data_IF_595120034946
#
_entry.id   IF_595120034946
#
_cell.length_a   1.000
_cell.length_b   1.000
_cell.length_c   1.000
_cell.angle_alpha   90.00
_cell.angle_beta   90.00
_cell.angle_gamma   90.00
#
_symmetry.space_group_name_H-M   'P 1'
#
loop_
_entity.id
_entity.type
_entity.pdbx_description
1 polymer ?
#
# COMPACT_ATOMS: atom_id res chain seq x y z
N UNK A 1 2.00 -0.69 7.18
CA UNK A 1 1.66 -0.46 5.22
C UNK A 1 0.23 -0.75 5.51
N UNK A 2 -0.54 0.76 5.38
CA UNK A 2 -1.77 0.44 4.94
C UNK A 2 -2.63 -0.41 3.61
N UNK A 3 -3.30 -0.94 3.41
CA UNK A 3 -3.77 -1.17 1.77
C UNK A 3 -4.75 -0.14 1.65
N UNK A 4 -4.55 0.37 0.08
CA UNK A 4 -5.23 1.37 -0.38
C UNK A 4 -5.82 0.70 -1.64
N UNK A 5 -7.15 1.14 -1.94
CA UNK A 5 -7.12 1.04 -3.17
C UNK A 5 -6.78 2.71 -4.18
N UNK A 6 -6.77 2.47 -5.55
CA UNK A 6 -6.23 3.86 -6.28
C UNK A 6 -7.29 4.61 -7.53
N UNK A 7 -7.12 5.64 -7.24
CA UNK A 7 -8.02 6.39 -8.02
C UNK A 7 -7.38 6.63 -8.93
N UNK A 8 -7.33 7.04 -10.48
CA UNK A 8 -7.23 6.94 -11.52
C UNK A 8 -7.84 8.24 -11.47
N UNK A 9 -7.70 9.58 -12.16
CA UNK A 9 -8.70 10.87 -12.44
C UNK A 9 -8.36 11.72 -14.27
N UNK A 10 -9.48 10.78 -14.79
CA UNK A 10 -9.05 11.26 -16.39
C UNK A 10 -10.01 12.30 -16.39
N UNK A 11 -10.81 12.82 -15.77
CA UNK A 11 -11.69 14.42 -16.18
C UNK A 11 -10.74 15.29 -15.29
N UNK A 12 -11.25 16.66 -15.06
CA UNK A 12 -10.74 17.77 -14.53
C UNK A 12 -11.54 17.73 -12.31
N UNK A 13 -10.18 18.26 -12.03
CA UNK A 13 -10.63 18.03 -10.62
C UNK A 13 -10.27 19.79 -10.31
N UNK A 14 -11.22 19.74 -9.62
CA UNK A 14 -11.80 21.28 -8.65
C UNK A 14 -10.21 21.73 -7.73
N UNK A 15 -9.72 22.39 -8.29
CA UNK A 15 -8.39 23.00 -7.37
C UNK A 15 -8.57 24.48 -6.81
N UNK A 16 -7.71 24.58 -5.39
CA UNK A 16 -8.29 25.50 -4.99
C UNK A 16 -6.65 26.64 -5.55
N UNK A 17 -6.60 27.72 -5.34
CA UNK A 17 -5.85 29.01 -5.75
C UNK A 17 -4.36 28.61 -5.69
N UNK A 18 -4.12 27.43 -4.65
CA UNK A 18 -2.64 27.67 -4.05
C UNK A 18 -2.22 25.79 -4.77
N UNK A 19 -3.01 24.89 -5.01
CA UNK A 19 -3.03 23.82 -5.99
C UNK A 19 -2.95 24.25 -7.64
N UNK A 20 -3.83 25.13 -7.90
CA UNK A 20 -3.63 25.86 -9.43
C UNK A 20 -1.98 26.50 -9.38
N UNK A 21 -1.16 27.24 -8.21
CA UNK A 21 0.31 27.55 -8.65
C UNK A 21 0.94 26.56 -9.18
N UNK A 22 0.85 25.29 -8.60
CA UNK A 22 1.62 23.91 -8.33
C UNK A 22 1.44 23.83 -10.10
N UNK A 23 3.25 23.11 -10.48
CA UNK A 23 3.05 23.35 -11.87
C UNK A 23 3.11 21.43 -11.69
N UNK A 24 2.13 20.78 -11.32
CA UNK A 24 1.89 19.43 -11.44
C UNK A 24 1.14 18.85 -12.05
N UNK A 25 1.19 17.96 -12.42
CA UNK A 25 0.27 17.23 -13.17
C UNK A 25 -0.70 15.94 -13.07
N UNK A 26 -1.80 16.81 -12.38
CA UNK A 26 -2.82 16.00 -11.81
C UNK A 26 -3.67 15.02 -12.48
N UNK A 27 -3.29 14.97 -13.86
CA UNK A 27 -4.05 13.55 -14.61
C UNK A 27 -3.48 12.36 -14.45
N UNK A 28 -1.82 12.67 -14.26
CA UNK A 28 -1.23 11.45 -14.52
C UNK A 28 -0.60 11.09 -12.93
N UNK A 29 -1.66 11.66 -11.86
CA UNK A 29 -1.08 11.18 -10.46
C UNK A 29 -2.07 9.80 -10.02
N UNK A 30 -1.28 9.29 -9.01
CA UNK A 30 -2.16 8.01 -8.75
C UNK A 30 -2.84 8.54 -7.46
N UNK A 31 -3.70 8.52 -7.16
CA UNK A 31 -4.53 8.82 -5.93
C UNK A 31 -5.09 7.33 -5.22
N UNK A 32 -5.19 7.65 -4.14
CA UNK A 32 -5.01 6.69 -3.03
C UNK A 32 -6.74 6.96 -1.95
N UNK A 33 -7.25 5.58 -1.71
CA UNK A 33 -8.43 5.88 -1.00
C UNK A 33 -8.53 4.62 -0.40
N UNK A 34 -9.24 4.80 0.95
CA UNK A 34 -9.80 3.76 1.54
C UNK A 34 -10.83 3.58 2.00
N UNK A 35 -11.55 4.05 1.32
CA UNK A 35 -13.46 3.90 1.85
C UNK A 35 -13.67 3.55 0.52
N UNK A 36 -13.21 3.11 -0.99
CA UNK A 36 -13.76 2.41 -1.96
C UNK A 36 -14.05 0.50 -1.44
N UNK A 37 -15.20 -0.21 -1.52
CA UNK A 37 -15.17 -1.29 -1.12
C UNK A 37 -14.05 -2.12 -1.14
N UNK A 38 -14.37 -3.40 -0.16
CA UNK A 38 -13.38 -4.43 0.11
C UNK A 38 -12.19 -5.02 -0.50
N UNK A 39 -12.07 -4.79 -1.72
CA UNK A 39 -11.04 -5.39 -2.41
C UNK A 39 -9.93 -4.45 -2.24
N UNK A 40 -8.31 -5.13 -1.95
CA UNK A 40 -7.07 -4.73 -1.60
C UNK A 40 -6.27 -4.43 -2.86
N UNK A 41 -6.00 -3.00 -3.47
CA UNK A 41 -5.08 -2.91 -4.08
C UNK A 41 -5.85 -2.67 -5.50
N UNK A 42 -7.41 -2.00 -5.56
CA UNK A 42 -8.15 -2.41 -6.84
C UNK A 42 -7.63 -0.77 -7.32
N UNK A 43 -7.83 -0.38 -8.68
CA UNK A 43 -7.98 0.08 -9.18
C UNK A 43 -8.88 1.01 -9.42
N UNK A 44 -9.41 2.39 -9.34
CA UNK A 44 -10.96 2.43 -9.33
C UNK A 44 -10.36 4.37 -10.56
N UNK A 45 -11.81 4.63 -11.83
CA UNK A 45 -11.25 5.46 -12.41
C UNK A 45 -12.32 6.21 -12.54
N UNK A 46 -12.34 7.74 -12.34
CA UNK A 46 -13.15 8.86 -12.66
C UNK A 46 -13.13 9.34 -13.95
N UNK A 47 -14.14 9.24 -14.90
CA UNK A 47 -14.07 9.59 -16.48
C UNK A 47 -15.23 9.91 -16.85
N UNK A 48 -15.63 11.48 -17.43
CA UNK A 48 -17.03 11.90 -17.30
C UNK A 48 -17.70 11.66 -16.61
N UNK A 49 -17.66 12.23 -15.52
CA UNK A 49 -18.74 12.25 -14.45
C UNK A 49 -19.13 10.43 -13.66
N UNK A 50 -18.24 9.23 -14.64
CA UNK A 50 -19.28 7.90 -13.74
C UNK A 50 -17.60 7.44 -13.05
N UNK A 51 -18.32 6.25 -12.12
CA UNK A 51 -17.13 5.52 -11.62
C UNK A 51 -16.98 4.00 -12.14
N UNK A 52 -16.03 3.55 -12.83
CA UNK A 52 -15.47 2.79 -13.31
C UNK A 52 -14.46 2.04 -11.99
N UNK A 53 -14.33 0.60 -12.29
CA UNK A 53 -13.37 -0.13 -11.43
C UNK A 53 -12.61 -1.05 -12.57
N UNK A 54 -11.38 -0.61 -12.73
CA UNK A 54 -10.23 -1.20 -13.57
C UNK A 54 -9.76 -2.80 -12.83
N UNK A 55 -10.82 -3.78 -13.24
CA UNK A 55 -10.54 -5.26 -13.00
C UNK A 55 -9.19 -5.63 -13.90
N UNK A 56 -8.36 -6.49 -12.89
CA UNK A 56 -7.27 -7.44 -14.47
C UNK A 56 -8.11 -8.32 -14.37
N UNK A 57 -7.90 -8.72 -16.09
CA UNK A 57 -8.08 -10.14 -16.13
C UNK A 57 -6.85 -11.12 -16.28
N UNK A 58 -6.67 -12.22 -16.20
CA UNK A 58 -5.87 -13.14 -16.38
C UNK A 58 -6.31 -14.88 -15.83
N UNK A 59 -5.33 -15.21 -16.08
CA UNK A 59 -4.86 -16.75 -15.42
C UNK A 59 -3.68 -16.77 -14.55
N UNK A 60 -3.94 -18.58 -14.10
CA UNK A 60 -2.63 -19.10 -13.43
C UNK A 60 -2.19 -19.45 -13.88
N UNK A 61 -0.88 -19.46 -14.23
CA UNK A 61 -0.09 -20.85 -14.79
C UNK A 61 0.90 -21.67 -14.28
N UNK A 62 1.04 -22.65 -13.87
CA UNK A 62 2.54 -23.35 -12.97
C UNK A 62 3.81 -22.83 -13.80
N UNK A 63 4.67 -22.78 -12.25
CA UNK A 63 6.07 -22.20 -12.55
C UNK A 63 6.29 -23.20 -13.30
N UNK A 64 7.46 -23.02 -14.41
CA UNK A 64 8.79 -23.57 -15.31
C UNK A 64 9.31 -24.12 -13.65
N UNK A 65 10.17 -25.51 -13.93
CA UNK A 65 11.16 -25.90 -13.07
C UNK A 65 12.47 -24.76 -12.85
N UNK A 66 12.80 -24.29 -14.12
CA UNK A 66 13.25 -23.07 -13.79
C UNK A 66 13.14 -21.53 -12.78
N UNK A 67 11.80 -21.52 -13.03
CA UNK A 67 11.30 -20.22 -12.08
C UNK A 67 10.93 -20.72 -10.26
N UNK A 68 10.92 -21.98 -10.34
CA UNK A 68 10.89 -23.16 -9.16
C UNK A 68 11.57 -23.11 -8.19
N UNK A 69 13.07 -23.27 -9.27
CA UNK A 69 14.46 -23.07 -8.55
C UNK A 69 14.75 -22.05 -8.03
N UNK A 70 14.65 -21.03 -9.01
CA UNK A 70 14.71 -19.35 -8.85
C UNK A 70 14.09 -18.94 -7.29
N UNK A 71 12.62 -19.33 -7.22
CA UNK A 71 11.63 -18.94 -6.67
C UNK A 71 12.13 -20.13 -4.71
N UNK A 72 12.65 -20.68 -4.86
CA UNK A 72 13.28 -21.74 -3.47
C UNK A 72 13.06 -21.03 -2.27
N UNK A 73 13.74 -19.73 -2.74
CA UNK A 73 13.94 -19.17 -1.41
C UNK A 73 13.14 -17.98 -0.58
N UNK A 74 11.79 -17.71 -0.99
CA UNK A 74 10.55 -17.17 -1.07
C UNK A 74 9.18 -18.33 -1.01
N UNK A 75 9.84 -19.35 -0.64
CA UNK A 75 8.72 -20.57 -0.43
C UNK A 75 7.86 -19.89 1.11
N UNK A 76 8.07 -18.78 1.66
CA UNK A 76 6.42 -18.68 2.44
C UNK A 76 5.56 -17.53 1.54
N UNK A 77 6.48 -16.82 0.58
CA UNK A 77 5.49 -15.94 -0.06
C UNK A 77 4.67 -16.72 -1.01
N UNK A 78 5.29 -17.56 -1.74
CA UNK A 78 4.87 -18.28 -2.79
C UNK A 78 3.50 -19.70 -2.48
N UNK A 79 2.36 -18.88 -2.00
CA UNK A 79 1.93 -19.75 -0.83
C UNK A 79 1.30 -20.86 -2.33
N UNK A 80 1.57 -20.35 -3.51
CA UNK A 80 0.65 -21.54 -4.42
C UNK A 80 1.89 -21.79 -5.42
N UNK A 81 1.98 -23.09 -6.56
CA UNK A 81 3.07 -23.75 -7.36
C UNK A 81 2.68 -22.78 -8.91
N UNK A 82 1.51 -21.74 -8.67
CA UNK A 82 0.92 -21.03 -9.98
C UNK A 82 1.32 -19.49 -9.71
N UNK A 83 1.70 -18.67 -10.86
CA UNK A 83 1.57 -17.49 -11.12
C UNK A 83 0.60 -17.15 -11.73
N UNK A 84 0.13 -15.55 -11.67
CA UNK A 84 -0.83 -15.51 -12.14
C UNK A 84 -0.08 -14.43 -13.27
N UNK A 85 -0.42 -14.72 -14.52
CA UNK A 85 -0.12 -14.06 -15.92
C UNK A 85 -1.82 -13.21 -16.67
N UNK A 86 -0.93 -11.65 -16.55
CA UNK A 86 -2.33 -10.94 -17.06
C UNK A 86 -2.55 -10.69 -18.50
N UNK A 87 -3.40 -11.20 -18.18
CA UNK A 87 -4.41 -11.27 -19.88
C UNK A 87 -4.12 -9.99 -20.83
N UNK A 88 -4.80 -8.84 -19.50
CA UNK A 88 -5.06 -7.63 -19.85
C UNK A 88 -6.06 -6.91 -18.52
N UNK A 89 -6.77 -5.67 -18.50
CA UNK A 89 -7.40 -4.92 -17.80
C UNK A 89 -8.98 -4.60 -18.67
N UNK A 90 -9.79 -4.82 -17.71
CA UNK A 90 -11.41 -4.60 -18.35
C UNK A 90 -12.24 -3.34 -17.39
N UNK A 91 -12.70 -2.45 -17.63
CA UNK A 91 -13.16 -1.37 -16.90
C UNK A 91 -14.68 -1.22 -16.86
N UNK A 92 -15.18 -1.85 -15.78
CA UNK A 92 -16.39 -1.74 -15.50
C UNK A 92 -16.77 -1.05 -14.73
N UNK A 93 -18.30 -0.44 -15.15
CA UNK A 93 -19.18 0.98 -15.17
C UNK A 93 -19.36 0.14 -13.58
N UNK A 94 -19.66 1.05 -12.72
CA UNK A 94 -20.09 0.72 -11.09
C UNK A 94 -21.16 1.45 -10.81
N UNK A 95 -22.62 1.39 -11.67
CA UNK A 95 -23.84 1.59 -11.53
C UNK A 95 -24.45 0.76 -10.25
N UNK A 96 -24.00 -0.10 -9.61
CA UNK A 96 -24.11 -0.39 -8.07
C UNK A 96 -24.17 0.38 -7.17
N UNK A 97 -23.01 1.79 -7.39
CA UNK A 97 -22.29 1.92 -6.28
C UNK A 97 -23.24 3.10 -6.27
N UNK A 98 -23.16 3.68 -4.36
CA UNK A 98 -23.91 5.17 -4.46
C UNK A 98 -23.32 5.47 -3.14
N UNK A 99 -22.46 6.04 -2.65
CA UNK A 99 -21.86 6.34 -1.26
C UNK A 99 -21.20 7.86 -1.80
N UNK A 100 -20.52 8.07 -0.51
CA UNK A 100 -18.98 9.00 -0.54
C UNK A 100 -18.07 8.50 -0.24
N UNK A 101 -16.93 8.89 -1.10
CA UNK A 101 -15.44 8.28 -0.37
C UNK A 101 -14.63 9.73 -0.89
N UNK A 102 -13.38 9.96 -0.03
CA UNK A 102 -12.46 10.78 -0.21
C UNK A 102 -11.62 10.04 -1.07
N UNK A 103 -10.28 10.67 -1.56
CA UNK A 103 -9.05 10.19 -2.00
C UNK A 103 -8.29 11.41 -2.23
N UNK A 104 -6.79 10.84 -2.15
CA UNK A 104 -5.79 12.09 -2.22
C UNK A 104 -4.54 11.43 -2.47
N UNK A 105 -3.68 12.36 -2.62
CA UNK A 105 -2.38 12.40 -3.26
C UNK A 105 -1.08 12.66 -2.67
N UNK A 106 -0.15 12.93 -2.58
CA UNK A 106 0.83 13.38 -1.73
C UNK A 106 1.88 14.18 -2.82
N UNK A 107 1.83 15.64 -2.82
CA UNK A 107 3.39 15.74 -3.73
C UNK A 107 4.19 16.51 -2.95
N UNK A 108 5.21 16.51 -3.27
CA UNK A 108 6.63 16.44 -2.70
C UNK A 108 7.17 17.77 -3.42
N UNK A 109 7.59 18.88 -2.09
CA UNK A 109 8.54 19.52 -2.82
C UNK A 109 10.11 19.25 -2.67
N UNK A 110 10.83 20.04 -3.59
CA UNK A 110 11.78 19.57 -4.42
C UNK A 110 13.15 20.14 -3.95
N UNK A 111 12.98 21.14 -3.13
CA UNK A 111 13.87 21.64 -2.54
C UNK A 111 13.88 22.04 -0.75
N UNK A 112 14.87 22.27 -0.46
CA UNK A 112 15.17 22.38 1.31
C UNK A 112 14.68 23.87 1.27
N UNK A 113 13.07 24.02 2.22
CA UNK A 113 12.47 25.19 2.17
C UNK A 113 10.68 25.34 1.62
N UNK A 114 11.01 24.49 0.65
CA UNK A 114 9.38 24.28 -0.37
C UNK A 114 8.52 23.15 0.90
N UNK A 115 7.27 23.41 0.63
CA UNK A 115 5.96 22.43 1.49
C UNK A 115 5.66 21.37 0.54
N UNK A 116 5.32 20.38 1.60
CA UNK A 116 4.93 18.82 0.87
C UNK A 116 3.52 19.11 1.05
N UNK A 117 2.59 18.67 0.07
CA UNK A 117 1.33 18.98 0.07
C UNK A 117 0.29 17.72 0.32
N UNK A 118 -0.59 17.66 1.04
CA UNK A 118 -1.55 16.18 1.00
C UNK A 118 -3.06 16.73 0.31
N UNK A 119 -3.31 17.10 -0.84
CA UNK A 119 -4.84 17.00 -1.09
C UNK A 119 -5.69 15.88 -0.85
N UNK A 120 -6.92 16.10 -0.54
CA UNK A 120 -7.59 15.43 -0.68
C UNK A 120 -9.01 15.84 -1.67
N UNK A 121 -10.07 15.10 -2.17
CA UNK A 121 -10.92 15.08 -2.63
C UNK A 121 -11.73 14.48 -2.15
N UNK A 122 -13.23 15.06 -1.51
CA UNK A 122 -14.62 14.43 -1.39
C UNK A 122 -15.21 14.15 -2.98
N UNK A 123 -15.54 12.90 -3.00
CA UNK A 123 -16.38 12.72 -4.78
C UNK A 123 -18.16 12.06 -3.76
N UNK A 124 -18.75 12.63 -4.29
CA UNK A 124 -20.01 11.95 -3.98
C UNK A 124 -20.39 11.07 -5.00
N UNK A 125 -21.26 9.76 -5.38
CA UNK A 125 -21.31 8.72 -5.93
C UNK A 125 -22.86 8.66 -5.78
N UNK A 126 -23.94 8.58 -7.17
CA UNK A 126 -24.83 8.34 -7.02
C UNK A 126 -25.25 6.88 -8.59
N UNK A 127 -25.13 6.04 -8.20
CA UNK A 127 -25.74 4.86 -9.24
C UNK A 127 -25.09 4.96 -10.14
N UNK A 128 -23.67 4.71 -9.37
CA UNK A 128 -22.00 4.89 -10.36
C UNK A 128 -21.95 6.61 -11.16
N UNK A 129 -22.47 7.27 -10.66
CA UNK A 129 -22.64 8.53 -11.96
C UNK A 129 -22.01 9.69 -10.64
N UNK A 130 -20.94 10.68 -10.09
CA UNK A 130 -20.35 11.34 -9.77
C UNK A 130 -21.17 12.77 -9.58
N UNK A 131 -22.24 12.68 -8.44
CA UNK A 131 -22.84 13.91 -8.48
C UNK A 131 -21.85 15.05 -7.96
N UNK A 132 -21.01 14.74 -7.56
CA UNK A 132 -20.41 15.86 -6.28
C UNK A 132 -18.71 15.26 -6.31
N UNK A 133 -17.70 16.70 -6.55
CA UNK A 133 -16.51 16.17 -6.60
C UNK A 133 -15.52 18.08 -6.06
N UNK A 134 -15.78 17.81 -4.95
CA UNK A 134 -14.86 18.77 -4.27
C UNK A 134 -13.58 19.04 -3.36
N UNK A 135 -12.62 19.72 -3.51
CA UNK A 135 -11.58 19.95 -2.81
C UNK A 135 -12.11 20.30 -1.11
N UNK A 136 -11.24 19.23 -0.52
CA UNK A 136 -11.12 19.20 1.26
C UNK A 136 -10.52 20.37 1.44
N UNK A 137 -10.98 21.47 1.77
CA UNK A 137 -10.21 22.94 2.57
C UNK A 137 -8.89 22.46 2.88
N UNK A 138 -9.17 22.23 4.20
CA UNK A 138 -7.98 21.93 5.54
C UNK A 138 -7.23 20.69 5.39
N UNK A 139 -6.41 20.49 3.83
CA UNK A 139 -6.03 19.34 3.59
C UNK A 139 -4.27 19.71 4.66
N UNK A 140 -3.39 18.98 4.86
CA UNK A 140 -2.36 18.80 5.61
C UNK A 140 -1.44 19.14 4.55
N UNK A 141 -0.21 20.04 5.00
CA UNK A 141 0.66 20.82 4.68
C UNK A 141 1.88 20.74 5.47
N UNK A 142 3.15 20.46 4.52
CA UNK A 142 4.40 20.08 6.09
C UNK A 142 5.37 20.94 5.15
N UNK A 143 6.30 21.16 6.13
CA UNK A 143 7.85 21.93 5.79
C UNK A 143 8.74 20.71 4.93
N UNK A 144 8.76 20.72 3.64
CA UNK A 144 9.62 19.23 2.90
C UNK A 144 11.27 19.33 3.53
N UNK A 145 11.77 20.09 4.39
CA UNK A 145 13.02 19.98 4.95
C UNK A 145 13.75 18.83 5.27
N UNK A 146 12.96 18.40 6.52
CA UNK A 146 12.87 17.45 7.34
C UNK A 146 12.96 16.40 6.69
N UNK A 147 11.88 15.82 6.19
CA UNK A 147 12.18 14.68 4.33
C UNK A 147 13.06 14.61 3.80
N UNK A 148 13.47 15.95 3.15
CA UNK A 148 14.82 16.16 2.64
C UNK A 148 16.24 15.85 3.18
N UNK A 149 16.05 16.40 4.35
CA UNK A 149 16.72 16.15 5.48
C UNK A 149 17.19 15.03 5.48
N UNK A 150 16.22 13.76 5.65
CA UNK A 150 16.15 12.26 6.18
C UNK A 150 16.50 11.67 5.14
N UNK A 151 16.14 11.93 3.47
CA UNK A 151 16.26 11.08 2.76
C UNK A 151 17.88 11.22 2.10
N UNK A 152 18.73 12.80 2.57
CA UNK A 152 20.13 12.55 2.02
C UNK A 152 20.68 11.94 3.30
N UNK A 153 20.68 11.72 4.43
CA UNK A 153 21.14 10.98 5.26
C UNK A 153 20.72 9.72 4.67
N UNK A 154 19.50 9.05 4.12
CA UNK A 154 19.67 7.73 3.93
C UNK A 154 20.47 7.02 2.82
N UNK A 155 20.27 8.31 1.84
CA UNK A 155 21.06 8.36 0.49
C UNK A 155 22.49 7.99 0.94
N UNK A 156 23.20 8.58 1.70
CA UNK A 156 24.63 8.77 2.83
C UNK A 156 24.71 7.11 3.44
N UNK A 157 23.82 6.99 3.43
CA UNK A 157 24.32 5.53 4.12
C UNK A 157 24.13 4.11 3.21
N UNK A 158 23.09 4.90 2.74
CA UNK A 158 23.43 3.70 1.10
C UNK A 158 24.23 3.37 0.52
N UNK A 159 25.11 4.78 0.46
CA UNK A 159 26.39 4.87 -0.26
C UNK A 159 27.15 4.29 0.23
N UNK A 160 27.82 4.70 1.31
CA UNK A 160 28.30 3.96 2.08
C UNK A 160 28.44 2.21 2.53
N UNK A 161 27.61 1.79 2.27
CA UNK A 161 27.09 0.52 2.00
C UNK A 161 27.32 -0.15 0.68
N UNK A 162 27.06 0.64 -0.37
CA UNK A 162 27.13 0.10 -1.21
C UNK A 162 29.17 0.18 -1.80
N UNK A 163 29.76 0.39 -1.07
CA UNK A 163 31.28 1.12 -0.91
C UNK A 163 31.28 -0.21 0.10
N UNK A 164 31.02 -0.04 0.71
CA UNK A 164 31.59 -1.71 2.02
C UNK A 164 31.05 -2.44 1.17
N UNK A 165 30.46 -2.93 0.45
CA UNK A 165 30.07 -4.03 -0.48
C UNK A 165 30.99 -4.54 -1.64
N UNK A 166 31.76 -3.20 -1.94
CA UNK A 166 32.82 -3.61 -3.07
C UNK A 166 33.78 -4.44 -2.41
N UNK A 167 34.08 -4.30 -0.87
CA UNK A 167 35.38 -4.90 -0.41
C UNK A 167 34.56 -6.65 0.10
N UNK A 168 35.36 -7.77 -0.45
CA UNK A 168 35.00 -9.12 -0.71
C UNK A 168 35.03 -9.30 0.76
N UNK A 169 35.69 -9.24 1.71
CA UNK A 169 35.42 -9.76 3.51
C UNK A 169 34.67 -8.88 3.76
N UNK A 170 34.22 -7.61 3.63
CA UNK A 170 32.66 -7.39 4.25
C UNK A 170 31.37 -7.93 3.32
N UNK A 171 31.40 -7.93 1.89
CA UNK A 171 30.14 -9.05 1.38
C UNK A 171 30.36 -10.47 1.68
N UNK A 172 31.43 -10.99 2.58
CA UNK A 172 30.84 -12.30 3.11
C UNK A 172 30.77 -12.46 4.31
N UNK A 173 30.97 -11.63 4.98
CA UNK A 173 30.54 -10.95 6.78
C UNK A 173 29.11 -10.68 6.90
N UNK A 174 28.81 -9.64 5.18
CA UNK A 174 27.49 -9.46 5.71
C UNK A 174 25.96 -10.38 5.35
N UNK A 175 26.56 -11.33 3.96
CA UNK A 175 25.92 -12.48 3.73
C UNK A 175 25.96 -13.33 4.49
N UNK A 176 26.86 -13.65 5.43
CA UNK A 176 27.00 -14.93 6.40
C UNK A 176 26.60 -14.75 7.53
N UNK A 177 26.99 -13.63 8.20
CA UNK A 177 26.86 -13.63 9.52
C UNK A 177 25.60 -12.51 9.47
N UNK A 178 25.73 -11.29 8.85
CA UNK A 178 24.24 -10.11 9.36
C UNK A 178 22.99 -10.88 8.64
N UNK A 179 22.72 -11.30 7.61
CA UNK A 179 21.69 -11.90 7.42
C UNK A 179 21.14 -13.16 7.63
N UNK A 180 21.75 -14.36 8.41
CA UNK A 180 21.74 -15.46 9.05
C UNK A 180 21.32 -15.06 11.06
N UNK A 181 21.92 -14.07 11.42
CA UNK A 181 21.25 -13.19 12.61
C UNK A 181 19.66 -12.71 12.28
N UNK A 182 20.22 -11.50 11.34
CA UNK A 182 18.19 -11.07 10.71
C UNK A 182 17.30 -12.24 10.89
N UNK A 183 17.85 -13.21 9.88
CA UNK A 183 16.66 -14.22 9.34
C UNK A 183 16.24 -15.06 10.49
N UNK A 184 17.11 -15.92 11.99
CA UNK A 184 17.33 -15.89 13.36
C UNK A 184 16.37 -15.12 13.92
N UNK A 185 16.74 -13.87 13.84
CA UNK A 185 15.88 -12.92 14.69
C UNK A 185 14.59 -12.79 14.14
N UNK A 186 13.86 -12.62 12.73
CA UNK A 186 12.90 -12.91 12.35
C UNK A 186 12.17 -14.53 12.86
N UNK A 187 12.65 -15.44 12.80
CA UNK A 187 12.53 -16.85 12.97
C UNK A 187 11.72 -16.71 14.67
N UNK A 188 12.95 -15.91 15.54
CA UNK A 188 12.24 -16.19 16.96
C UNK A 188 11.53 -15.08 17.07
N UNK A 189 11.32 -14.12 16.20
CA UNK A 189 10.00 -13.16 16.22
C UNK A 189 8.42 -14.00 16.26
N UNK A 190 8.60 -14.17 15.22
CA UNK A 190 7.59 -15.69 14.46
C UNK A 190 6.78 -16.50 15.60
N UNK A 191 8.19 -17.12 16.03
CA UNK A 191 8.09 -18.33 17.15
C UNK A 191 7.01 -17.89 18.08
N UNK A 192 7.52 -16.73 18.85
CA UNK A 192 7.04 -15.51 19.83
C UNK A 192 5.75 -15.36 19.69
N UNK A 193 5.44 -15.00 18.71
CA UNK A 193 3.98 -14.05 18.00
C UNK A 193 3.03 -15.77 18.26
N UNK A 194 3.43 -16.91 17.87
CA UNK A 194 2.72 -17.92 17.73
C UNK A 194 2.37 -18.65 18.92
N UNK A 195 3.28 -17.96 20.07
CA UNK A 195 3.33 -18.96 21.30
C UNK A 195 2.22 -17.90 22.12
N UNK A 196 2.20 -16.02 22.05
CA UNK A 196 1.62 -15.19 22.04
C UNK A 196 0.05 -15.44 22.05
N UNK A 197 -0.19 -15.91 20.79
CA UNK A 197 -1.91 -16.36 19.92
C UNK A 197 -2.14 -17.81 20.66
N UNK A 198 -1.36 -18.25 21.06
CA UNK A 198 -2.08 -19.78 21.27
C UNK A 198 -1.81 -19.55 22.89
N UNK A 199 -1.25 -18.64 24.12
CA UNK A 199 -1.97 -18.23 24.84
C UNK A 199 -3.07 -17.19 25.23
N UNK A 200 -3.03 -16.70 24.11
CA UNK A 200 -4.73 -15.70 24.21
C UNK A 200 -5.67 -16.69 23.76
N UNK A 201 -5.54 -17.56 23.05
CA UNK A 201 -6.80 -18.81 22.44
C UNK A 201 -6.82 -19.27 23.59
N UNK A 202 -6.14 -19.74 24.43
CA UNK A 202 -6.19 -20.82 25.58
C UNK A 202 -6.80 -20.14 27.17
N UNK A 203 -6.52 -18.31 27.16
CA UNK A 203 -7.11 -17.92 28.11
C UNK A 203 -8.33 -17.46 27.54
N UNK A 204 -8.87 -16.98 26.71
CA UNK A 204 -10.19 -16.82 26.01
C UNK A 204 -11.33 -17.86 25.77
N UNK A 205 -10.52 -19.31 25.59
CA UNK A 205 -11.40 -20.29 26.09
C UNK A 205 -11.68 -21.03 27.41
N UNK A 206 -10.30 -20.70 28.52
CA UNK A 206 -10.90 -20.97 29.93
C UNK A 206 -11.73 -19.38 30.15
N UNK A 207 -11.64 -18.46 29.46
CA UNK A 207 -12.48 -17.41 29.99
C UNK A 207 -14.26 -17.74 29.37
N UNK A 208 -14.27 -18.37 28.57
CA UNK A 208 -15.49 -18.71 27.98
C UNK A 208 -16.52 -19.88 28.86
N UNK A 209 -15.27 -20.70 28.78
CA UNK A 209 -15.77 -22.57 29.75
C UNK A 209 -16.53 -21.93 31.27
N UNK A 210 -15.61 -20.79 31.90
CA UNK A 210 -15.71 -20.17 33.59
C UNK A 210 -17.23 -19.47 33.21
N UNK A 211 -17.45 -18.50 32.25
CA UNK A 211 -18.88 -17.89 31.82
C UNK A 211 -20.17 -18.52 31.89
N UNK A 212 -19.94 -19.96 31.43
CA UNK A 212 -20.59 -21.07 31.15
C UNK A 212 -20.79 -21.65 32.16
N UNK A 213 -19.69 -21.84 32.71
CA UNK A 213 -20.31 -22.75 34.35
C UNK A 213 -21.20 -21.46 35.37
N UNK A 214 -20.75 -20.25 35.14
CA UNK A 214 -21.39 -19.75 36.35
C UNK A 214 -22.96 -18.45 35.67
N UNK A 215 -23.18 -19.16 34.26
CA UNK A 215 -24.29 -18.76 33.90
C UNK A 215 -26.37 -19.78 34.02
N UNK A 216 -26.28 -19.50 34.98
CA UNK A 216 -27.81 -20.64 35.23
C UNK A 216 -28.44 -20.26 34.47
N UNK A 217 -29.26 -21.51 33.81
CA UNK A 217 -29.87 -21.67 32.20
C UNK A 217 -31.02 -21.39 33.62
#
# INVERSE_FOLDING_TARGET
>A
MGLFNYVKVEQELPLDDTLKTLNHNWRNEEYQTKELEVSIMDTYILRDNKLFLEKIEGHYEDYTPEEKEKNKGLGFLIARDQKFVRDGTKEIWKQDYTGTFEFGCVIYGDAIGSTDYYPDWKCVVVDGVVKELTIVKDYSTYPSKERIEQQMEWDKEAEIHKNKMKCPFYKFYFNYYVKKVENLGWFLTKKLYVIVKVVEWVRFTAIRRLVAFLTPR
#
